data_IF_085808836626
#
_entry.id   IF_085808836626
#
_cell.length_a   1.000
_cell.length_b   1.000
_cell.length_c   1.000
_cell.angle_alpha   90.00
_cell.angle_beta   90.00
_cell.angle_gamma   90.00
#
_symmetry.space_group_name_H-M   'P 1'
#
loop_
_entity.id
_entity.type
_entity.pdbx_description
1 polymer ?
#
# COMPACT_ATOMS: atom_id res chain seq x y z
N UNK A 1 19.99 27.80 11.80
CA UNK A 1 20.58 26.64 10.49
C UNK A 1 19.26 26.29 10.19
N UNK A 2 19.19 26.89 8.69
CA UNK A 2 18.53 26.37 7.78
C UNK A 2 18.60 24.69 7.50
N UNK A 3 17.42 23.73 7.70
CA UNK A 3 17.34 21.99 7.45
C UNK A 3 18.09 22.29 5.86
N UNK A 4 19.16 21.88 5.30
CA UNK A 4 19.38 21.48 4.18
C UNK A 4 18.48 20.51 3.56
N UNK A 5 18.51 20.77 2.21
CA UNK A 5 17.37 20.14 1.25
C UNK A 5 17.28 18.60 1.68
N UNK A 6 16.11 18.09 1.33
CA UNK A 6 15.94 17.08 1.08
C UNK A 6 16.97 16.03 -0.28
N UNK A 7 17.56 15.02 0.11
CA UNK A 7 17.87 14.02 -0.72
C UNK A 7 16.78 13.67 -1.22
N UNK A 8 16.38 14.22 -2.69
CA UNK A 8 15.44 13.31 -3.76
C UNK A 8 16.10 11.86 -4.05
N UNK A 9 15.25 11.04 -3.18
CA UNK A 9 15.62 9.25 -3.46
C UNK A 9 15.47 9.26 -5.00
N UNK A 10 16.60 9.14 -5.81
CA UNK A 10 16.59 8.58 -6.78
C UNK A 10 16.66 7.40 -6.64
N UNK A 11 15.10 6.90 -7.45
CA UNK A 11 15.06 5.66 -7.33
C UNK A 11 15.66 5.29 -8.85
N UNK A 12 16.36 4.40 -9.25
CA UNK A 12 16.21 3.98 -11.05
C UNK A 12 14.99 3.77 -11.22
N UNK A 13 14.61 3.66 -12.67
CA UNK A 13 13.60 3.95 -13.00
C UNK A 13 13.36 2.24 -13.16
N UNK A 14 11.95 1.42 -13.59
CA UNK A 14 12.06 0.16 -13.18
C UNK A 14 12.42 -0.35 -14.59
N UNK A 15 13.55 -0.71 -14.95
CA UNK A 15 13.68 -1.28 -16.09
C UNK A 15 13.15 -2.55 -16.64
N UNK A 16 12.04 -1.45 -17.53
CA UNK A 16 11.54 -2.47 -18.36
C UNK A 16 11.80 -3.44 -19.20
N UNK A 17 13.25 -3.35 -19.51
CA UNK A 17 13.46 -4.11 -20.59
C UNK A 17 13.39 -5.15 -19.80
N UNK A 18 14.49 -5.17 -18.40
CA UNK A 18 14.95 -6.54 -17.94
C UNK A 18 13.54 -7.44 -17.82
N UNK A 19 12.54 -6.44 -17.17
CA UNK A 19 11.60 -7.48 -16.98
C UNK A 19 10.85 -8.24 -18.17
N UNK A 20 10.82 -7.70 -19.39
CA UNK A 20 10.58 -8.41 -20.46
C UNK A 20 11.43 -9.32 -20.74
N UNK A 21 12.79 -9.10 -20.79
CA UNK A 21 13.98 -10.58 -20.95
C UNK A 21 13.90 -11.44 -19.89
N UNK A 22 13.57 -11.31 -18.91
CA UNK A 22 13.08 -11.87 -17.66
C UNK A 22 11.60 -12.77 -18.24
N UNK A 23 10.54 -12.19 -18.61
CA UNK A 23 9.29 -12.46 -19.27
C UNK A 23 9.51 -13.60 -20.09
N UNK A 24 10.23 -13.41 -20.93
CA UNK A 24 10.54 -13.90 -21.90
C UNK A 24 11.39 -15.60 -21.58
N UNK A 25 12.61 -15.29 -20.76
CA UNK A 25 13.28 -16.33 -20.13
C UNK A 25 12.40 -17.30 -19.34
N UNK A 26 11.33 -16.79 -18.54
CA UNK A 26 10.91 -17.54 -17.92
C UNK A 26 9.57 -18.70 -18.60
N UNK A 27 9.22 -17.67 -19.87
CA UNK A 27 8.32 -18.23 -20.67
C UNK A 27 8.99 -19.53 -21.81
N UNK A 28 10.49 -19.66 -21.59
CA UNK A 28 10.99 -20.50 -22.55
C UNK A 28 11.11 -21.63 -21.53
N UNK A 29 11.77 -21.47 -20.41
CA UNK A 29 12.28 -22.32 -19.41
C UNK A 29 11.11 -23.31 -18.91
N UNK A 30 9.75 -21.92 -18.92
CA UNK A 30 8.59 -23.24 -18.23
C UNK A 30 7.99 -23.74 -19.59
N UNK A 31 8.10 -23.36 -20.75
CA UNK A 31 7.57 -24.22 -21.81
C UNK A 31 8.50 -25.50 -21.68
N UNK A 32 10.16 -25.73 -21.46
CA UNK A 32 11.03 -26.56 -21.30
C UNK A 32 10.65 -27.55 -20.84
N UNK A 33 9.82 -27.33 -19.15
CA UNK A 33 9.29 -27.79 -18.01
C UNK A 33 8.08 -28.61 -18.20
N UNK A 34 7.39 -27.88 -18.95
CA UNK A 34 6.23 -28.93 -19.30
C UNK A 34 6.12 -29.70 -20.42
N UNK A 35 7.34 -29.51 -21.67
CA UNK A 35 7.37 -30.82 -22.60
C UNK A 35 7.67 -31.69 -21.78
N UNK A 36 9.11 -31.49 -20.90
CA UNK A 36 9.48 -32.63 -19.61
C UNK A 36 8.59 -33.12 -19.01
N UNK A 37 7.84 -32.66 -18.72
CA UNK A 37 6.50 -33.22 -18.02
C UNK A 37 5.75 -33.66 -18.40
N UNK A 38 5.27 -33.72 -19.89
CA UNK A 38 4.52 -34.47 -20.64
C UNK A 38 4.46 -36.10 -21.10
N UNK A 39 6.68 -35.92 -21.19
CA UNK A 39 7.43 -36.96 -21.70
C UNK A 39 7.00 -38.30 -20.83
N UNK A 40 6.76 -39.57 -21.77
CA UNK A 40 6.49 -40.93 -20.94
C UNK A 40 7.85 -41.17 -20.43
N UNK A 41 8.65 -40.65 -19.70
CA UNK A 41 9.85 -41.28 -19.22
C UNK A 41 9.91 -41.54 -17.98
N UNK A 42 10.63 -42.30 -17.24
CA UNK A 42 10.68 -42.37 -15.71
C UNK A 42 11.56 -40.99 -14.90
N UNK A 43 10.86 -41.10 -13.55
CA UNK A 43 10.88 -39.59 -12.68
C UNK A 43 12.59 -39.06 -12.91
N UNK A 44 13.43 -41.05 -12.66
CA UNK A 44 14.80 -40.10 -12.46
C UNK A 44 15.38 -39.67 -13.86
N UNK A 45 14.76 -40.27 -14.88
CA UNK A 45 15.15 -39.12 -16.36
C UNK A 45 14.94 -37.90 -16.49
N UNK A 46 13.58 -37.60 -16.01
CA UNK A 46 12.94 -36.31 -15.57
C UNK A 46 13.71 -35.36 -14.96
N UNK A 47 13.92 -35.73 -13.69
CA UNK A 47 14.86 -34.65 -12.60
C UNK A 47 16.39 -34.71 -13.19
N UNK A 48 16.86 -35.35 -14.06
CA UNK A 48 18.12 -34.95 -15.06
C UNK A 48 18.09 -33.79 -16.28
N UNK A 49 16.73 -34.43 -16.56
CA UNK A 49 16.49 -33.17 -18.05
C UNK A 49 15.67 -32.30 -17.38
N UNK A 50 15.33 -31.77 -16.05
CA UNK A 50 15.24 -30.71 -15.12
C UNK A 50 16.56 -30.40 -14.93
N UNK A 51 17.41 -30.85 -14.31
CA UNK A 51 18.93 -30.10 -14.04
C UNK A 51 19.29 -29.85 -15.23
N UNK A 52 19.22 -30.37 -16.08
CA UNK A 52 20.10 -29.89 -17.58
C UNK A 52 19.38 -28.68 -17.76
N UNK A 53 17.81 -28.60 -18.02
CA UNK A 53 17.26 -27.32 -18.14
C UNK A 53 18.13 -26.43 -17.08
N UNK A 54 17.89 -26.50 -15.88
CA UNK A 54 18.37 -25.73 -15.08
C UNK A 54 19.94 -24.92 -15.29
N UNK A 55 20.75 -26.09 -15.69
CA UNK A 55 22.21 -25.82 -16.22
C UNK A 55 21.81 -24.93 -17.77
N UNK A 56 21.59 -25.13 -18.44
CA UNK A 56 21.38 -24.51 -19.55
C UNK A 56 21.07 -23.12 -19.20
N UNK A 57 19.86 -22.63 -18.38
CA UNK A 57 19.76 -21.59 -17.87
C UNK A 57 20.03 -20.69 -17.30
N UNK A 58 20.57 -21.44 -16.33
CA UNK A 58 22.60 -20.77 -15.34
C UNK A 58 23.64 -20.27 -16.70
N UNK A 59 23.91 -21.34 -17.44
CA UNK A 59 24.96 -20.96 -18.35
C UNK A 59 24.83 -19.82 -19.31
N UNK A 60 23.09 -19.78 -19.92
CA UNK A 60 23.10 -18.89 -20.80
C UNK A 60 22.43 -18.03 -20.83
N UNK A 61 21.82 -17.74 -19.65
CA UNK A 61 20.54 -16.78 -19.52
C UNK A 61 20.53 -16.08 -18.03
N UNK A 62 22.05 -16.57 -17.74
CA UNK A 62 21.57 -15.61 -16.30
C UNK A 62 21.75 -14.54 -16.43
N UNK A 63 20.94 -14.17 -14.99
CA UNK A 63 19.98 -12.49 -15.15
C UNK A 63 21.02 -11.88 -13.41
N UNK A 64 20.65 -10.44 -13.22
CA UNK A 64 21.54 -10.05 -12.15
C UNK A 64 20.25 -10.47 -11.44
N UNK A 65 20.49 -10.51 -9.83
CA UNK A 65 20.11 -10.39 -8.70
C UNK A 65 18.89 -9.33 -8.76
N UNK A 66 17.26 -10.06 -8.39
CA UNK A 66 16.59 -9.21 -8.05
C UNK A 66 16.37 -8.60 -6.70
N UNK A 67 16.54 -7.50 -6.06
CA UNK A 67 16.93 -6.62 -5.06
C UNK A 67 15.57 -5.89 -5.22
N UNK A 68 14.97 -5.48 -4.24
CA UNK A 68 13.69 -4.61 -4.36
C UNK A 68 14.12 -3.10 -3.20
N UNK A 69 13.67 -2.27 -3.75
CA UNK A 69 13.39 -1.43 -2.55
C UNK A 69 12.95 -1.44 -1.54
N UNK A 70 13.25 -1.14 -0.88
CA UNK A 70 12.51 -1.58 0.89
C UNK A 70 12.58 -0.52 1.72
N UNK A 71 11.06 -0.46 2.53
CA UNK A 71 11.03 0.16 4.06
C UNK A 71 11.11 -0.24 5.26
N UNK A 72 11.91 0.05 6.38
CA UNK A 72 12.15 -0.68 7.41
C UNK A 72 11.19 0.57 8.31
N UNK A 73 10.30 0.18 9.61
CA UNK A 73 9.79 1.30 10.28
C UNK A 73 10.13 0.09 12.05
N UNK A 74 11.14 0.84 12.97
CA UNK A 74 11.26 1.04 14.07
C UNK A 74 11.02 1.84 15.09
N UNK A 75 10.86 1.60 16.38
CA UNK A 75 10.76 2.32 17.19
C UNK A 75 12.07 3.24 17.69
N UNK A 76 12.46 4.50 17.59
CA UNK A 76 13.36 5.16 17.47
C UNK A 76 14.31 5.31 18.45
N UNK A 77 15.63 5.00 18.25
CA UNK A 77 16.82 5.19 18.65
C UNK A 77 17.33 3.85 18.70
N UNK A 78 16.63 2.41 19.03
CA UNK A 78 17.16 0.97 18.63
C UNK A 78 17.94 0.75 17.13
N UNK A 79 18.71 -0.29 17.42
CA UNK A 79 19.15 -0.91 16.26
C UNK A 79 17.53 -1.81 15.60
N UNK A 80 17.64 -1.81 14.16
CA UNK A 80 16.97 -2.48 13.35
C UNK A 80 17.86 -3.17 12.74
N UNK A 81 17.26 -4.79 12.76
CA UNK A 81 17.77 -5.97 11.92
C UNK A 81 16.42 -6.31 10.93
N UNK A 82 17.21 -6.80 9.62
CA UNK A 82 16.26 -6.88 8.43
C UNK A 82 16.76 -7.48 7.61
N UNK A 83 16.16 -8.19 6.66
CA UNK A 83 17.52 -8.59 5.23
C UNK A 83 16.75 -8.13 3.99
N UNK A 84 17.97 -8.38 3.04
CA UNK A 84 17.43 -7.44 1.64
C UNK A 84 17.05 -7.98 0.90
N UNK A 85 16.74 -9.42 1.32
CA UNK A 85 15.54 -10.51 0.42
C UNK A 85 16.03 -10.60 -1.03
N UNK A 86 17.46 -10.28 -1.55
CA UNK A 86 17.62 -10.64 -3.25
C UNK A 86 17.32 -11.64 -3.27
N UNK A 87 16.84 -11.94 -4.67
CA UNK A 87 16.83 -13.24 -5.14
C UNK A 87 17.33 -13.55 -6.36
N UNK A 88 18.08 -14.78 -6.36
CA UNK A 88 18.82 -14.83 -7.85
C UNK A 88 17.97 -16.03 -8.38
N UNK A 89 17.66 -16.06 -9.65
CA UNK A 89 16.69 -16.88 -10.75
C UNK A 89 17.22 -18.06 -11.01
N UNK A 90 18.35 -18.02 -10.85
CA UNK A 90 19.37 -18.88 -11.15
C UNK A 90 20.02 -19.87 -10.08
N UNK A 91 19.57 -19.12 -8.88
CA UNK A 91 19.87 -19.87 -7.42
C UNK A 91 22.07 -19.64 -7.47
N UNK A 92 22.53 -18.37 -7.72
CA UNK A 92 23.89 -18.21 -7.83
C UNK A 92 23.82 -17.44 -6.97
N UNK A 93 25.28 -17.34 -5.89
CA UNK A 93 25.78 -17.03 -4.91
C UNK A 93 25.85 -15.44 -5.12
N UNK A 94 25.01 -14.55 -4.06
CA UNK A 94 25.09 -13.16 -4.21
C UNK A 94 25.81 -12.32 -3.49
N UNK A 95 26.55 -11.49 -3.86
CA UNK A 95 27.27 -10.62 -3.36
C UNK A 95 26.82 -9.24 -2.80
N UNK A 96 26.44 -8.60 -1.42
CA UNK A 96 25.87 -7.79 -0.67
C UNK A 96 26.91 -6.71 -0.60
N UNK A 97 26.86 -5.24 -1.38
CA UNK A 97 27.33 -4.08 -1.12
C UNK A 97 27.12 -2.60 -0.67
N UNK A 98 26.94 -1.59 0.27
CA UNK A 98 26.62 -0.92 0.31
C UNK A 98 27.31 0.17 -0.56
N UNK A 99 26.48 0.92 -1.46
CA UNK A 99 26.14 1.92 -2.49
C UNK A 99 27.20 3.12 -1.93
N UNK A 100 25.86 3.62 -1.19
CA UNK A 100 25.53 4.62 -0.38
C UNK A 100 24.73 4.75 0.79
N UNK A 101 26.05 4.95 2.24
CA UNK A 101 26.11 4.84 3.31
C UNK A 101 24.54 5.99 3.68
N UNK A 102 23.66 5.60 5.16
CA UNK A 102 23.16 6.60 5.75
C UNK A 102 23.57 7.19 6.23
N UNK A 103 22.86 8.24 5.68
CA UNK A 103 22.83 9.90 6.40
C UNK A 103 23.16 10.20 8.15
N UNK A 104 22.09 9.30 8.72
CA UNK A 104 22.08 9.63 10.22
C UNK A 104 22.48 8.32 11.12
N UNK A 105 23.01 7.25 10.52
CA UNK A 105 22.89 6.01 11.30
C UNK A 105 24.34 5.37 10.87
N UNK A 106 24.69 3.99 11.00
CA UNK A 106 25.29 2.84 10.60
C UNK A 106 24.57 1.70 9.85
N UNK A 107 25.01 1.00 9.44
CA UNK A 107 24.17 -0.33 8.26
C UNK A 107 25.49 -1.05 8.30
N UNK A 108 25.54 -2.58 8.61
CA UNK A 108 26.55 -3.72 8.52
C UNK A 108 25.74 -4.31 7.82
N UNK A 109 25.70 -5.09 6.88
CA UNK A 109 25.58 -5.99 5.88
C UNK A 109 25.73 -7.39 5.81
N UNK A 110 25.80 -8.61 6.41
CA UNK A 110 26.33 -9.92 6.60
C UNK A 110 26.26 -10.29 5.20
N UNK A 111 27.00 -11.51 4.85
CA UNK A 111 27.04 -12.28 2.96
C UNK A 111 25.45 -12.97 3.17
N UNK A 112 24.58 -13.07 4.33
CA UNK A 112 23.27 -13.87 3.64
C UNK A 112 22.23 -12.99 3.19
N UNK A 113 23.09 -11.13 3.51
CA UNK A 113 21.79 -10.03 3.20
C UNK A 113 20.97 -10.07 4.14
N UNK A 114 21.69 -10.41 5.56
CA UNK A 114 20.80 -9.80 6.59
C UNK A 114 21.74 -8.36 6.89
N UNK A 115 21.12 -7.39 7.40
CA UNK A 115 21.83 -6.61 8.13
C UNK A 115 21.20 -5.27 9.20
N UNK A 116 21.96 -4.51 10.22
CA UNK A 116 21.39 -3.96 11.28
C UNK A 116 21.76 -2.51 10.69
N UNK A 117 21.22 -1.85 11.02
CA UNK A 117 20.92 -0.19 11.10
C UNK A 117 21.29 0.22 12.28
N UNK A 118 22.26 1.04 12.86
CA UNK A 118 21.99 1.66 14.00
C UNK A 118 21.92 3.29 13.62
N UNK A 119 20.99 4.06 14.23
CA UNK A 119 20.83 5.12 14.27
C UNK A 119 21.92 5.88 15.28
N UNK A 120 22.00 7.06 14.75
CA UNK A 120 22.98 8.02 15.48
C UNK A 120 22.29 8.49 17.03
N UNK A 121 22.71 8.89 17.84
CA UNK A 121 21.97 8.72 18.94
C UNK A 121 21.40 10.05 19.15
N UNK A 122 19.62 10.09 19.64
CA UNK A 122 18.64 10.64 19.06
C UNK A 122 17.87 11.03 17.81
N UNK A 123 18.29 10.29 16.73
CA UNK A 123 18.02 10.61 15.45
C UNK A 123 16.56 10.15 15.25
N UNK A 124 15.90 10.74 15.04
CA UNK A 124 14.38 10.56 14.73
C UNK A 124 13.89 11.02 13.27
N UNK A 125 13.35 10.26 12.89
CA UNK A 125 12.68 10.66 11.10
C UNK A 125 13.17 8.96 10.06
N UNK A 126 13.58 9.91 9.16
CA UNK A 126 13.84 9.27 7.71
C UNK A 126 15.12 8.82 7.55
N UNK A 127 15.87 8.09 7.14
CA UNK A 127 17.37 8.05 6.80
C UNK A 127 17.06 6.66 5.16
N UNK A 128 17.99 6.98 4.47
CA UNK A 128 18.02 5.93 3.65
C UNK A 128 19.63 5.32 3.45
N UNK A 129 20.04 4.57 3.04
CA UNK A 129 21.01 4.14 2.83
C UNK A 129 20.89 2.73 1.17
N UNK A 130 21.73 3.20 0.14
CA UNK A 130 21.68 2.16 -1.30
C UNK A 130 22.35 1.05 -1.44
N UNK A 131 22.04 0.09 -1.23
CA UNK A 131 22.87 -1.27 -1.59
C UNK A 131 22.68 -2.06 -3.01
N UNK A 132 23.85 -2.61 -3.33
CA UNK A 132 23.92 -3.40 -4.40
C UNK A 132 24.12 -4.31 -4.07
N UNK A 133 23.31 -5.91 -5.16
CA UNK A 133 22.99 -7.07 -5.02
C UNK A 133 23.99 -7.38 -6.44
N UNK A 134 25.15 -8.15 -6.01
CA UNK A 134 25.92 -9.09 -7.18
C UNK A 134 25.94 -10.38 -7.34
N UNK A 135 25.64 -10.42 -8.46
CA UNK A 135 25.77 -12.07 -9.07
C UNK A 135 27.38 -12.51 -8.57
N UNK A 136 27.18 -13.44 -8.55
CA UNK A 136 28.69 -14.38 -8.42
C UNK A 136 28.93 -15.18 -9.60
N UNK A 137 28.04 -15.63 -10.42
CA UNK A 137 27.82 -16.55 -11.82
C UNK A 137 28.26 -16.43 -12.54
N UNK A 138 28.16 -16.97 -13.62
CA UNK A 138 28.76 -16.38 -15.16
C UNK A 138 27.27 -15.55 -15.80
N UNK A 139 28.41 -14.39 -16.19
CA UNK A 139 27.74 -13.14 -16.44
C UNK A 139 27.02 -13.43 -18.20
N UNK A 140 26.81 -14.58 -18.61
CA UNK A 140 25.72 -14.86 -20.46
C UNK A 140 24.45 -14.73 -19.88
N UNK A 141 24.11 -13.82 -20.90
CA UNK A 141 22.95 -13.51 -20.90
C UNK A 141 22.63 -13.74 -22.55
N UNK A 142 22.01 -14.01 -23.43
CA UNK A 142 21.53 -14.10 -24.91
C UNK A 142 20.93 -13.54 -25.31
N UNK A 143 19.77 -13.14 -24.30
CA UNK A 143 18.62 -12.08 -24.33
C UNK A 143 19.11 -10.87 -23.91
N UNK A 144 20.22 -10.34 -23.18
CA UNK A 144 20.84 -9.13 -22.35
C UNK A 144 22.03 -9.32 -23.05
N UNK A 145 22.89 -9.12 -23.74
CA UNK A 145 24.49 -9.34 -23.81
C UNK A 145 25.10 -8.34 -23.06
N UNK A 146 24.27 -7.02 -22.74
CA UNK A 146 25.50 -6.17 -21.94
C UNK A 146 24.68 -5.71 -20.83
N UNK A 147 23.76 -6.91 -19.81
CA UNK A 147 23.48 -6.95 -18.61
C UNK A 147 24.43 -6.05 -17.54
N UNK A 148 23.81 -5.83 -16.81
CA UNK A 148 24.62 -5.40 -15.42
C UNK A 148 25.10 -6.79 -14.74
N UNK A 149 26.11 -7.29 -14.18
CA UNK A 149 26.21 -7.86 -12.81
C UNK A 149 25.52 -7.74 -11.51
N UNK A 150 25.25 -6.34 -11.67
CA UNK A 150 24.27 -6.15 -10.14
C UNK A 150 23.17 -4.92 -10.25
N UNK A 151 22.51 -5.54 -9.49
CA UNK A 151 21.07 -4.50 -8.78
C UNK A 151 21.24 -4.15 -8.13
N UNK A 152 20.90 -2.58 -8.29
CA UNK A 152 20.76 -1.01 -6.63
C UNK A 152 19.63 -1.34 -6.48
N UNK A 153 19.60 -1.11 -5.02
CA UNK A 153 18.00 -0.60 -4.18
C UNK A 153 18.37 0.36 -2.73
N UNK A 154 17.27 1.04 -2.67
CA UNK A 154 17.53 1.98 -1.84
C UNK A 154 16.27 1.45 -0.55
N UNK A 155 17.10 1.65 0.70
CA UNK A 155 16.12 0.98 1.91
C UNK A 155 15.91 2.23 2.35
N UNK A 156 14.90 2.63 2.86
CA UNK A 156 14.37 3.87 4.05
C UNK A 156 14.20 3.49 5.41
N UNK A 157 14.99 3.46 6.10
CA UNK A 157 14.64 3.19 7.71
C UNK A 157 13.81 4.72 8.31
N UNK A 158 12.52 4.07 8.51
CA UNK A 158 11.58 4.96 9.62
C UNK A 158 11.71 4.61 11.01
N UNK A 159 12.57 5.95 11.65
CA UNK A 159 12.96 5.63 13.12
C UNK A 159 12.08 6.57 14.02
N UNK A 160 10.50 5.93 14.30
CA UNK A 160 9.86 6.59 15.08
C UNK A 160 9.13 8.33 14.05
N UNK A 161 9.04 8.11 12.90
CA UNK A 161 8.22 9.32 12.72
C UNK A 161 6.66 8.65 12.86
N UNK A 162 6.37 7.29 13.00
CA UNK A 162 4.78 7.61 13.21
C UNK A 162 5.19 6.77 14.44
N UNK A 163 4.72 6.65 15.74
CA UNK A 163 4.13 5.82 17.00
C UNK A 163 2.86 5.32 16.76
N UNK A 164 2.19 4.87 17.47
CA UNK A 164 0.78 4.68 17.52
C UNK A 164 0.39 4.18 18.87
N UNK A 165 -0.44 4.92 19.40
CA UNK A 165 -1.13 4.41 21.50
C UNK A 165 -2.27 3.92 21.09
N UNK A 166 -2.56 2.73 21.47
CA UNK A 166 -3.93 2.31 21.28
C UNK A 166 -4.56 1.80 22.78
N UNK A 167 -5.60 2.81 22.81
CA UNK A 167 -5.63 3.04 24.59
C UNK A 167 -7.48 2.33 24.08
N UNK A 168 -7.15 0.90 24.58
CA UNK A 168 -8.43 -0.01 24.96
C UNK A 168 -9.47 0.37 25.75
N UNK A 169 -10.93 0.61 25.78
CA UNK A 169 -11.48 1.28 26.63
C UNK A 169 -12.97 0.30 26.28
N UNK A 170 -14.03 0.65 25.92
CA UNK A 170 -15.48 -0.22 26.23
C UNK A 170 -14.62 -1.76 25.03
N UNK A 171 -15.82 -2.53 25.84
CA UNK A 171 -14.99 -3.87 25.22
C UNK A 171 -13.62 -4.31 25.13
N UNK A 172 -12.55 -3.76 25.93
CA UNK A 172 -11.13 -4.23 25.59
C UNK A 172 -10.88 -5.89 25.88
N UNK A 173 -11.65 -6.49 26.78
CA UNK A 173 -11.80 -7.68 26.95
C UNK A 173 -12.03 -9.00 25.73
N UNK A 174 -12.32 -8.18 25.02
CA UNK A 174 -12.42 -9.01 23.29
C UNK A 174 -10.88 -8.97 22.50
N UNK A 175 -10.15 -7.93 23.35
CA UNK A 175 -8.89 -7.17 22.30
C UNK A 175 -7.73 -8.13 23.13
N UNK A 176 -7.64 -9.56 22.45
CA UNK A 176 -6.54 -11.06 22.54
C UNK A 176 -5.53 -10.15 22.46
N UNK A 177 -4.38 -10.84 22.93
CA UNK A 177 -2.75 -10.50 22.38
C UNK A 177 -2.54 -10.36 21.23
N UNK A 178 -3.42 -11.27 20.01
CA UNK A 178 -2.92 -11.41 18.68
C UNK A 178 -3.84 -10.53 18.12
N UNK A 179 -4.81 -10.10 18.66
CA UNK A 179 -5.37 -9.33 18.31
C UNK A 179 -4.78 -7.76 18.28
N UNK A 180 -4.39 -7.35 19.04
CA UNK A 180 -3.84 -5.92 19.25
C UNK A 180 -2.35 -5.88 18.59
N UNK A 181 -1.79 -7.17 18.40
CA UNK A 181 -0.53 -7.78 18.00
C UNK A 181 -0.83 -7.41 15.81
N UNK A 182 -1.86 -8.18 15.65
CA UNK A 182 -2.47 -7.70 14.37
C UNK A 182 -2.75 -6.24 13.96
N UNK A 183 -3.24 -5.21 15.17
CA UNK A 183 -3.69 -3.92 15.01
C UNK A 183 -2.06 -2.78 14.70
N UNK A 184 -1.39 -3.21 15.48
CA UNK A 184 0.13 -2.39 15.53
C UNK A 184 0.77 -3.10 13.62
N UNK A 185 0.68 -4.50 13.51
CA UNK A 185 1.02 -5.10 12.25
C UNK A 185 0.35 -3.90 11.34
N UNK A 186 -0.81 -3.90 11.27
CA UNK A 186 -1.56 -3.38 10.06
C UNK A 186 -0.99 -1.61 9.91
N UNK A 187 -1.16 -1.23 11.28
CA UNK A 187 -0.98 0.21 11.25
C UNK A 187 0.50 0.45 10.75
N UNK A 188 1.37 -0.57 10.68
CA UNK A 188 2.75 -0.25 10.58
C UNK A 188 2.85 -0.75 8.77
N UNK A 189 1.54 -1.32 8.27
CA UNK A 189 2.00 -1.92 7.11
C UNK A 189 1.02 -0.30 6.31
N UNK A 190 0.01 -0.18 6.76
CA UNK A 190 0.04 0.99 6.29
C UNK A 190 0.53 2.39 6.16
N UNK A 191 1.37 2.75 7.15
CA UNK A 191 2.44 3.89 7.25
C UNK A 191 3.60 3.65 6.43
N UNK A 192 4.15 2.50 6.07
CA UNK A 192 5.06 1.53 5.07
C UNK A 192 4.50 2.35 3.52
N UNK A 193 3.78 2.94 3.31
CA UNK A 193 2.60 3.27 2.08
C UNK A 193 3.41 5.15 1.85
N UNK A 194 3.72 5.79 3.22
CA UNK A 194 3.84 7.44 3.49
C UNK A 194 5.18 7.27 3.83
N UNK A 195 5.90 8.55 3.63
CA UNK A 195 7.17 9.20 3.84
C UNK A 195 6.80 10.57 4.75
N UNK A 196 6.68 10.33 6.23
CA UNK A 196 6.67 10.77 7.10
C UNK A 196 7.68 11.54 8.01
N UNK A 197 8.21 13.15 7.64
CA UNK A 197 9.17 13.67 7.96
C UNK A 197 9.63 14.20 8.91
N UNK A 198 8.59 14.14 9.99
CA UNK A 198 8.49 14.54 11.50
C UNK A 198 7.72 13.78 12.15
N UNK A 199 8.69 13.32 13.33
CA UNK A 199 8.06 12.23 14.11
C UNK A 199 6.54 12.59 15.05
N UNK A 200 5.50 11.89 14.90
CA UNK A 200 4.28 11.83 15.65
C UNK A 200 3.75 10.77 16.25
N UNK A 201 3.39 10.94 17.08
CA UNK A 201 2.22 10.09 17.69
C UNK A 201 0.94 9.85 17.85
N UNK A 202 0.30 9.02 16.95
CA UNK A 202 -1.12 8.66 16.82
C UNK A 202 -2.10 8.27 17.70
N UNK A 203 -2.64 8.92 18.52
CA UNK A 203 -3.76 8.09 19.50
C UNK A 203 -4.94 7.82 18.83
N UNK A 204 -5.25 6.02 19.56
CA UNK A 204 -6.83 6.17 19.02
C UNK A 204 -7.42 5.88 20.50
N UNK A 205 -8.44 5.88 20.47
CA UNK A 205 -9.72 4.74 21.30
C UNK A 205 -9.57 4.15 20.69
N UNK A 206 -9.73 3.13 21.03
CA UNK A 206 -10.08 1.54 20.44
C UNK A 206 -10.85 0.58 21.67
N UNK A 207 -12.17 0.57 20.67
CA UNK A 207 -13.00 0.09 21.08
C UNK A 207 -13.69 -1.42 20.50
N UNK A 208 -14.42 -2.25 21.32
CA UNK A 208 -14.65 -3.95 21.12
C UNK A 208 -16.29 -4.22 21.24
N UNK A 209 -16.34 -4.96 20.67
CA UNK A 209 -18.29 -5.24 20.49
C UNK A 209 -18.19 -6.96 19.86
N UNK A 210 -18.95 -7.57 20.47
CA UNK A 210 -19.49 -8.73 20.03
C UNK A 210 -21.00 -8.95 19.39
N UNK A 211 -21.46 -8.09 18.32
CA UNK A 211 -22.74 -8.60 18.08
C UNK A 211 -23.17 -8.82 16.96
N UNK A 212 -23.84 -9.59 16.52
CA UNK A 212 -24.08 -10.02 15.16
C UNK A 212 -24.88 -9.17 14.34
N UNK A 213 -24.89 -9.52 13.21
CA UNK A 213 -25.34 -8.22 12.11
C UNK A 213 -24.64 -6.61 11.98
N UNK A 214 -24.03 -6.39 12.52
CA UNK A 214 -23.63 -5.04 12.34
C UNK A 214 -22.14 -4.86 11.62
N UNK A 215 -21.75 -4.11 11.49
CA UNK A 215 -20.52 -3.88 10.86
C UNK A 215 -19.19 -4.67 11.12
N UNK A 216 -18.33 -5.14 10.52
CA UNK A 216 -17.08 -5.48 10.61
C UNK A 216 -15.99 -5.29 11.68
N UNK A 217 -15.89 -3.54 11.61
CA UNK A 217 -15.25 -3.08 12.13
C UNK A 217 -15.30 -1.25 11.52
N UNK A 218 -15.28 0.46 12.08
CA UNK A 218 -14.98 1.14 11.50
C UNK A 218 -14.00 2.08 12.16
N UNK A 219 -13.00 3.09 11.72
CA UNK A 219 -12.23 4.08 11.93
C UNK A 219 -13.35 5.47 11.62
N UNK A 220 -13.06 6.78 12.60
CA UNK A 220 -13.27 7.91 12.05
C UNK A 220 -11.99 8.60 13.03
N UNK A 221 -11.74 10.04 12.47
CA UNK A 221 -11.18 10.57 12.83
C UNK A 221 -12.23 12.05 12.99
N UNK A 222 -11.84 12.58 13.65
CA UNK A 222 -13.12 14.08 13.58
C UNK A 222 -11.94 15.30 12.65
N UNK A 223 -12.73 16.30 12.23
CA UNK A 223 -11.82 17.63 11.10
C UNK A 223 -11.38 18.41 12.26
N UNK A 224 -10.29 18.60 11.74
CA UNK A 224 -9.28 19.54 12.68
C UNK A 224 -10.46 21.23 12.70
N UNK A 225 -11.68 21.16 11.94
CA UNK A 225 -12.80 22.40 12.01
C UNK A 225 -13.71 22.15 11.57
N UNK A 226 -15.14 22.83 12.20
CA UNK A 226 -16.30 22.78 12.47
C UNK A 226 -16.71 23.74 11.07
N UNK A 227 -16.03 24.69 10.91
CA UNK A 227 -16.26 25.76 9.81
C UNK A 227 -16.41 25.33 8.67
N UNK A 228 -16.49 26.05 7.60
CA UNK A 228 -17.29 26.17 6.43
C UNK A 228 -16.09 26.08 5.61
N UNK A 229 -15.69 25.28 4.82
CA UNK A 229 -13.92 24.77 4.03
C UNK A 229 -14.02 23.26 3.94
N UNK A 230 -13.00 22.83 3.51
CA UNK A 230 -12.55 21.37 3.30
C UNK A 230 -11.50 21.78 4.34
N UNK A 231 -11.88 20.45 5.19
CA UNK A 231 -10.19 20.24 5.97
C UNK A 231 -9.93 18.71 6.55
N UNK A 232 -8.76 18.89 6.64
CA UNK A 232 -8.36 17.35 6.92
C UNK A 232 -8.51 16.72 8.51
N UNK A 233 -8.62 15.59 8.26
CA UNK A 233 -8.88 15.01 9.82
C UNK A 233 -7.98 15.45 10.50
N UNK A 234 -7.89 14.67 12.11
CA UNK A 234 -7.04 15.35 12.85
C UNK A 234 -6.01 14.19 12.68
N UNK A 235 -6.22 12.72 12.28
CA UNK A 235 -4.96 12.03 12.15
C UNK A 235 -4.49 12.45 11.00
N UNK A 236 -4.85 13.03 10.02
CA UNK A 236 -4.29 13.53 8.66
C UNK A 236 -3.56 14.63 9.01
N UNK A 237 -4.01 15.90 9.51
CA UNK A 237 -3.44 17.09 9.90
C UNK A 237 -2.13 16.33 10.63
N UNK A 238 -2.16 15.70 11.56
CA UNK A 238 -0.69 15.48 12.14
C UNK A 238 0.19 14.71 11.57
N UNK A 239 -0.74 13.84 11.30
CA UNK A 239 0.93 12.93 9.81
C UNK A 239 1.28 13.98 9.03
N UNK A 240 0.46 14.98 8.38
CA UNK A 240 0.86 15.82 7.39
C UNK A 240 1.27 17.27 7.61
N UNK A 241 1.38 17.64 9.06
CA UNK A 241 1.93 18.57 9.78
C UNK A 241 2.74 18.63 11.00
N UNK A 242 2.65 17.65 11.45
CA UNK A 242 3.52 17.10 13.17
C UNK A 242 2.80 17.97 14.15
N UNK A 243 1.49 18.62 13.62
CA UNK A 243 0.80 19.51 14.77
C UNK A 243 -0.53 18.59 15.39
N UNK A 244 -0.17 18.93 16.16
CA UNK A 244 -2.08 18.23 17.21
C UNK A 244 -3.04 19.52 17.33
N UNK A 245 -3.78 18.74 16.73
CA UNK A 245 -4.94 19.65 16.46
C UNK A 245 -6.22 19.63 17.45
N UNK A 246 -5.97 18.43 18.46
CA UNK A 246 -7.14 18.45 19.60
C UNK A 246 -6.42 18.19 20.46
N UNK A 247 -5.27 18.06 21.26
CA UNK A 247 -4.29 18.32 22.19
C UNK A 247 -4.62 16.83 23.12
N UNK A 248 -5.07 17.07 24.04
CA UNK A 248 -4.84 15.45 24.94
C UNK A 248 -6.11 14.38 24.78
N UNK A 249 -7.55 15.06 23.18
CA UNK A 249 -8.39 14.23 23.05
C UNK A 249 -7.48 12.72 22.07
N UNK A 250 -8.30 11.57 21.74
CA UNK A 250 -7.71 10.94 20.95
C UNK A 250 -7.94 11.32 19.45
N UNK A 251 -6.79 10.92 18.17
CA UNK A 251 -7.06 11.48 17.29
C UNK A 251 -7.83 10.97 16.45
N UNK A 252 -7.98 9.63 16.68
CA UNK A 252 -9.06 8.70 15.74
C UNK A 252 -9.88 7.63 17.16
N UNK A 253 -10.77 7.27 16.84
CA UNK A 253 -11.67 6.65 17.01
C UNK A 253 -11.51 4.81 16.21
N UNK A 254 -11.25 3.60 16.65
CA UNK A 254 -11.58 2.11 16.24
C UNK A 254 -12.60 1.34 16.95
N UNK A 255 -13.57 0.84 16.14
CA UNK A 255 -14.63 0.15 16.69
C UNK A 255 -14.15 -1.59 16.02
N UNK A 256 -14.49 -2.42 16.93
CA UNK A 256 -14.03 -3.75 16.04
C UNK A 256 -15.02 -4.56 16.51
N UNK A 257 -15.85 -5.63 15.43
CA UNK A 257 -16.77 -6.50 15.99
C UNK A 257 -16.21 -7.91 16.26
N UNK A 258 -16.04 -8.25 17.52
CA UNK A 258 -15.55 -9.51 17.62
C UNK A 258 -16.46 -10.71 17.70
N UNK A 259 -17.42 -10.21 16.74
CA UNK A 259 -18.73 -11.28 16.40
C UNK A 259 -18.33 -12.13 14.96
N UNK A 260 -17.47 -12.36 14.53
CA UNK A 260 -16.94 -12.48 13.19
C UNK A 260 -15.92 -13.17 13.45
N UNK A 261 -15.73 -14.26 12.43
CA UNK A 261 -13.92 -15.13 12.48
C UNK A 261 -13.10 -14.25 12.14
N UNK A 262 -12.66 -13.63 12.40
CA UNK A 262 -11.33 -13.50 12.73
C UNK A 262 -9.84 -14.37 12.45
N UNK A 263 -8.82 -14.23 11.55
CA UNK A 263 -7.93 -14.41 11.59
C UNK A 263 -6.61 -12.92 11.59
N UNK A 264 -5.53 -13.65 12.63
CA UNK A 264 -4.81 -12.64 12.92
C UNK A 264 -3.39 -12.59 12.90
N UNK A 265 -3.50 -13.71 11.84
CA UNK A 265 -1.90 -13.96 11.01
C UNK A 265 -2.07 -14.07 9.61
N UNK A 266 -0.90 -14.44 8.78
CA UNK A 266 -0.43 -14.67 7.81
C UNK A 266 -1.69 -15.86 6.86
N UNK A 267 -1.79 -16.89 7.89
CA UNK A 267 -2.84 -17.80 7.33
C UNK A 267 -4.35 -16.95 7.58
N UNK A 268 -4.97 -17.28 7.01
CA UNK A 268 -6.40 -17.06 6.37
C UNK A 268 -7.16 -17.99 6.18
N UNK A 269 -8.15 -18.77 6.21
CA UNK A 269 -8.91 -19.71 5.89
C UNK A 269 -10.04 -19.29 5.35
N UNK A 270 -10.62 -19.82 4.03
CA UNK A 270 -11.56 -19.41 3.30
C UNK A 270 -12.95 -18.73 4.21
N UNK A 271 -13.47 -19.01 5.35
CA UNK A 271 -14.33 -19.07 6.25
C UNK A 271 -14.30 -17.66 7.25
N UNK A 272 -12.84 -17.08 7.15
CA UNK A 272 -12.09 -16.35 8.21
C UNK A 272 -12.20 -14.75 7.44
N UNK A 273 -12.04 -13.52 8.53
CA UNK A 273 -11.65 -12.45 7.67
C UNK A 273 -10.52 -12.33 8.20
N UNK A 274 -10.02 -11.58 6.69
CA UNK A 274 -8.65 -11.05 7.46
C UNK A 274 -8.44 -9.70 8.00
N UNK A 275 -8.19 -10.00 9.15
CA UNK A 275 -8.04 -8.59 10.09
C UNK A 275 -7.11 -7.92 9.76
N UNK A 276 -5.76 -7.90 9.31
CA UNK A 276 -4.72 -6.88 8.58
C UNK A 276 -5.53 -6.46 7.35
N UNK A 277 -6.28 -7.16 6.78
CA UNK A 277 -6.99 -6.17 5.64
C UNK A 277 -7.66 -5.13 6.22
N UNK A 278 -8.81 -5.36 7.18
CA UNK A 278 -9.78 -5.30 7.21
C UNK A 278 -9.10 -3.79 8.36
N UNK A 279 -8.04 -4.10 8.83
CA UNK A 279 -7.72 -3.03 9.78
C UNK A 279 -6.67 -2.16 8.92
N UNK A 280 -5.96 -2.20 7.68
CA UNK A 280 -5.81 -1.04 6.98
C UNK A 280 -6.43 -0.44 6.56
N UNK A 281 -7.84 -1.12 6.17
CA UNK A 281 -9.01 -0.38 5.28
C UNK A 281 -9.45 0.59 6.24
N UNK A 282 -9.68 0.37 7.37
CA UNK A 282 -10.19 1.37 8.75
C UNK A 282 -9.05 2.29 9.03
N UNK A 283 -7.82 2.01 9.15
CA UNK A 283 -6.88 3.06 9.22
C UNK A 283 -6.75 4.00 7.85
N UNK A 284 -7.40 3.85 6.90
CA UNK A 284 -7.00 4.69 5.03
C UNK A 284 -8.58 5.79 5.66
N UNK A 285 -9.44 5.38 6.48
CA UNK A 285 -10.66 5.91 6.60
C UNK A 285 -10.34 7.11 7.90
N UNK A 286 -9.37 6.78 8.56
CA UNK A 286 -9.27 7.60 9.80
C UNK A 286 -7.85 9.02 9.22
N UNK A 287 -7.19 8.25 8.06
CA UNK A 287 -6.20 8.88 7.49
C UNK A 287 -6.62 10.00 6.15
N UNK A 288 -8.00 10.20 5.89
CA UNK A 288 -8.82 11.00 5.34
C UNK A 288 -9.46 10.47 4.11
N UNK A 289 -9.26 9.34 3.68
CA UNK A 289 -10.08 8.44 2.70
C UNK A 289 -11.66 8.29 3.03
N UNK A 290 -12.25 9.40 3.28
CA UNK A 290 -14.06 9.18 3.77
C UNK A 290 -14.25 10.59 3.21
N UNK A 291 -15.97 10.38 2.95
CA UNK A 291 -16.77 11.35 2.63
C UNK A 291 -17.75 11.78 3.49
N UNK A 292 -17.65 13.13 4.14
CA UNK A 292 -19.32 13.38 4.80
C UNK A 292 -20.20 14.09 4.17
N UNK A 293 -20.00 13.84 2.94
CA UNK A 293 -21.01 13.97 1.67
C UNK A 293 -22.46 12.74 2.21
N UNK A 294 -23.53 13.39 2.25
CA UNK A 294 -24.29 12.32 2.26
C UNK A 294 -26.56 13.39 1.78
N UNK A 295 -27.00 12.60 1.69
CA UNK A 295 -28.05 13.40 0.83
C UNK A 295 -28.73 14.32 1.85
N UNK A 296 -28.57 14.08 3.04
CA UNK A 296 -29.43 15.34 4.29
C UNK A 296 -28.25 16.36 4.21
N UNK A 297 -26.90 16.21 4.13
CA UNK A 297 -26.30 17.41 4.26
C UNK A 297 -26.58 18.72 3.18
N UNK A 298 -27.57 18.60 2.97
CA UNK A 298 -27.98 19.79 1.45
C UNK A 298 -28.37 21.21 2.08
N UNK A 299 -27.77 22.12 1.64
CA UNK A 299 -28.47 23.80 2.24
C UNK A 299 -27.41 24.20 2.76
N UNK A 300 -26.69 23.53 3.88
CA UNK A 300 -26.20 24.35 5.18
C UNK A 300 -24.57 24.48 4.59
N UNK A 301 -23.94 25.70 4.78
CA UNK A 301 -22.38 25.70 4.40
C UNK A 301 -21.60 24.98 6.11
N UNK A 302 -20.76 23.96 5.86
CA UNK A 302 -20.06 23.40 6.66
C UNK A 302 -18.93 23.23 6.59
N UNK A 303 -17.96 22.40 7.53
CA UNK A 303 -16.66 21.52 7.25
C UNK A 303 -17.25 20.60 6.78
N UNK A 304 -16.50 20.18 5.25
CA UNK A 304 -15.83 18.77 4.55
C UNK A 304 -14.68 18.27 4.57
N UNK A 305 -14.41 16.56 4.48
CA UNK A 305 -13.13 16.47 4.63
C UNK A 305 -12.31 16.51 2.91
N UNK A 306 -11.01 16.97 3.00
CA UNK A 306 -10.27 17.41 1.84
C UNK A 306 -10.94 16.39 0.85
N UNK A 307 -11.01 14.94 1.11
CA UNK A 307 -11.41 13.92 0.08
C UNK A 307 -12.69 14.81 -0.67
N UNK A 308 -14.14 15.00 -0.29
CA UNK A 308 -15.15 15.71 -0.99
C UNK A 308 -15.05 17.30 -1.24
N UNK A 309 -13.64 17.32 -1.45
CA UNK A 309 -13.30 18.63 -2.43
C UNK A 309 -13.02 18.20 -3.48
N UNK A 310 -12.92 16.75 -3.84
CA UNK A 310 -12.20 16.32 -4.93
C UNK A 310 -13.51 15.36 -5.30
N UNK A 311 -14.18 15.57 -4.69
CA UNK A 311 -16.08 14.94 -5.65
C UNK A 311 -16.00 15.73 -6.66
N UNK A 312 -16.87 14.22 -7.39
CA UNK A 312 -17.05 15.24 -9.34
C UNK A 312 -18.36 14.33 -9.67
N UNK A 313 -19.46 14.92 -10.18
CA UNK A 313 -20.82 14.18 -10.99
C UNK A 313 -19.77 13.75 -12.23
N UNK A 314 -20.24 13.05 -12.75
CA UNK A 314 -20.06 12.31 -14.01
C UNK A 314 -19.85 13.55 -15.49
N UNK A 315 -20.11 14.57 -15.28
CA UNK A 315 -19.93 15.80 -15.82
C UNK A 315 -18.86 16.05 -15.66
N UNK A 316 -18.02 15.90 -14.66
CA UNK A 316 -16.97 16.57 -13.84
C UNK A 316 -16.81 17.71 -13.17
N UNK A 317 -18.56 18.19 -13.10
CA UNK A 317 -19.07 19.29 -12.09
C UNK A 317 -18.72 18.61 -10.69
N UNK A 318 -17.97 19.39 -9.68
CA UNK A 318 -17.75 19.50 -8.29
C UNK A 318 -18.47 19.30 -7.34
N UNK A 319 -19.29 18.60 -7.31
CA UNK A 319 -20.21 18.43 -5.61
C UNK A 319 -20.74 19.37 -4.92
N UNK A 320 -19.90 19.58 -4.53
CA UNK A 320 -19.71 20.49 -3.17
C UNK A 320 -19.13 21.95 -4.06
N UNK A 321 -19.71 22.86 -3.89
CA UNK A 321 -19.23 24.20 -3.95
C UNK A 321 -18.48 25.01 -3.70
N UNK A 322 -17.95 26.39 -4.70
CA UNK A 322 -16.83 27.17 -3.42
C UNK A 322 -18.16 27.86 -2.70
N UNK A 323 -18.93 27.90 -2.20
CA UNK A 323 -19.71 28.03 -1.26
C UNK A 323 -19.78 27.20 0.01
N UNK A 324 -19.23 26.30 0.02
CA UNK A 324 -19.11 24.94 1.05
C UNK A 324 -20.46 24.36 1.46
N UNK A 325 -21.01 24.39 0.14
CA UNK A 325 -22.62 23.87 0.23
C UNK A 325 -22.85 22.60 -0.84
N UNK A 326 -23.51 21.98 -0.66
CA UNK A 326 -24.34 20.81 -1.26
C UNK A 326 -25.23 20.87 -1.65
N UNK A 327 -26.11 21.05 -3.22
CA UNK A 327 -27.22 21.49 -3.30
C UNK A 327 -27.93 20.16 -3.63
N UNK A 328 -29.11 20.47 -3.74
CA UNK A 328 -30.14 19.07 -4.01
C UNK A 328 -29.88 18.66 -4.95
N UNK A 329 -29.45 19.02 -6.12
CA UNK A 329 -29.40 18.31 -7.52
C UNK A 329 -27.99 17.64 -7.58
N UNK A 330 -26.98 18.02 -7.15
CA UNK A 330 -25.77 17.65 -6.32
C UNK A 330 -26.59 16.43 -5.06
N UNK A 331 -26.79 16.19 -4.29
CA UNK A 331 -27.02 15.71 -3.93
C UNK A 331 -27.93 14.08 -4.35
N UNK A 332 -28.49 14.64 -4.71
CA UNK A 332 -29.36 13.15 -5.91
C UNK A 332 -28.18 12.16 -6.57
N UNK A 333 -27.25 13.11 -6.76
CA UNK A 333 -26.07 11.64 -7.17
C UNK A 333 -25.42 11.07 -6.63
N UNK A 334 -25.66 11.62 -5.01
CA UNK A 334 -25.39 10.35 -4.18
C UNK A 334 -25.46 8.91 -3.66
N UNK A 335 -26.80 9.13 -4.71
CA UNK A 335 -27.51 7.81 -4.88
C UNK A 335 -28.34 7.49 -6.25
N UNK A 336 -26.92 7.87 -7.55
CA UNK A 336 -27.52 7.76 -8.78
C UNK A 336 -26.87 6.72 -9.20
N UNK A 337 -26.43 5.22 -8.58
CA UNK A 337 -26.26 4.06 -9.05
C UNK A 337 -24.17 4.28 -9.78
N UNK A 338 -23.90 3.29 -9.94
CA UNK A 338 -22.19 3.17 -10.50
C UNK A 338 -22.37 4.25 -11.49
N UNK A 339 -21.13 5.26 -11.47
CA UNK A 339 -20.50 6.06 -12.34
C UNK A 339 -21.81 7.42 -12.31
N UNK A 340 -21.96 7.47 -10.70
CA UNK A 340 -22.73 8.78 -10.76
C UNK A 340 -22.03 10.08 -9.94
N UNK A 341 -20.95 9.47 -9.40
CA UNK A 341 -20.19 9.93 -8.54
C UNK A 341 -18.63 9.57 -8.16
N UNK A 342 -17.50 10.39 -8.76
CA UNK A 342 -15.96 9.85 -8.78
C UNK A 342 -15.26 11.21 -8.00
N UNK A 343 -14.16 10.36 -8.11
CA UNK A 343 -13.18 11.63 -7.16
C UNK A 343 -12.31 11.95 -8.33
N UNK A 344 -12.09 12.71 -8.36
CA UNK A 344 -11.58 13.99 -9.27
C UNK A 344 -9.67 14.86 -9.07
N UNK A 345 -9.16 13.97 -8.66
CA UNK A 345 -7.88 14.24 -8.16
C UNK A 345 -6.66 14.30 -9.62
N UNK A 346 -6.03 15.27 -9.62
CA UNK A 346 -4.97 15.12 -10.30
C UNK A 346 -4.07 13.52 -10.75
N UNK A 347 -3.70 13.21 -9.78
CA UNK A 347 -3.17 11.98 -9.40
C UNK A 347 -3.73 10.97 -9.66
N UNK A 348 -5.06 10.29 -8.59
CA UNK A 348 -5.61 9.35 -8.69
C UNK A 348 -6.43 9.35 -10.27
N UNK A 349 -6.26 10.23 -10.85
CA UNK A 349 -6.80 10.58 -12.67
C UNK A 349 -6.00 10.16 -13.48
N UNK A 350 -4.70 10.32 -13.32
CA UNK A 350 -3.10 10.00 -14.06
C UNK A 350 -2.99 8.18 -13.58
N UNK A 351 -3.16 7.75 -12.37
CA UNK A 351 -3.46 6.28 -11.79
C UNK A 351 -4.60 5.62 -12.76
N UNK A 352 -5.58 6.30 -12.80
CA UNK A 352 -6.43 5.06 -12.96
C UNK A 352 -6.80 5.33 -14.90
N UNK A 353 -6.41 6.92 -15.70
CA UNK A 353 -7.00 6.55 -16.43
C UNK A 353 -8.39 7.78 -16.66
N UNK A 354 -8.44 8.25 -15.71
CA UNK A 354 -10.21 9.46 -15.80
C UNK A 354 -10.27 9.26 -14.42
N UNK A 355 -11.27 9.92 -13.74
CA UNK A 355 -11.74 10.09 -12.68
C UNK A 355 -12.24 8.73 -12.28
N UNK A 356 -12.06 8.66 -10.98
CA UNK A 356 -12.29 7.39 -10.43
C UNK A 356 -13.59 7.23 -9.67
N UNK A 357 -14.36 6.16 -10.24
CA UNK A 357 -15.90 5.65 -9.85
C UNK A 357 -15.77 5.44 -8.15
N UNK A 358 -16.69 5.97 -7.67
CA UNK A 358 -17.09 6.02 -6.10
C UNK A 358 -18.04 4.52 -5.84
N UNK A 359 -18.19 4.34 -4.86
CA UNK A 359 -19.31 3.45 -4.06
C UNK A 359 -20.84 4.36 -3.97
N UNK A 360 -21.26 4.66 -5.20
CA UNK A 360 -22.57 5.33 -4.75
C UNK A 360 -24.20 4.73 -5.36
N UNK A 361 -24.22 3.96 -4.18
CA UNK A 361 -25.32 3.04 -4.68
C UNK A 361 -27.27 3.44 -4.86
N UNK A 362 -28.35 3.10 -5.69
CA UNK A 362 -29.07 3.41 -5.34
C UNK A 362 -29.95 3.50 -3.99
N UNK A 363 -29.39 2.54 -3.16
CA UNK A 363 -29.90 2.76 -1.60
C UNK A 363 -28.37 3.56 -0.98
N UNK A 364 -28.48 4.36 0.08
CA UNK A 364 -28.04 5.15 0.57
C UNK A 364 -27.76 4.13 1.56
N UNK A 365 -25.94 3.70 2.04
CA UNK A 365 -25.36 2.88 2.36
C UNK A 365 -24.59 3.86 3.28
N UNK A 366 -25.22 3.92 5.00
CA UNK A 366 -24.39 5.03 5.49
C UNK A 366 -23.03 4.07 6.61
N UNK A 367 -21.77 5.54 6.53
CA UNK A 367 -20.60 4.57 6.62
C UNK A 367 -19.89 4.19 5.25
N UNK A 368 -20.58 3.72 4.38
CA UNK A 368 -20.55 3.02 3.26
C UNK A 368 -20.19 4.33 1.67
N UNK A 369 -21.10 4.62 1.26
CA UNK A 369 -21.34 5.02 -0.14
C UNK A 369 -20.68 6.52 0.54
N UNK A 370 -19.75 6.77 -1.07
CA UNK A 370 -19.00 8.04 -1.18
C UNK A 370 -17.62 7.36 -1.03
N UNK A 371 -17.84 6.95 0.24
CA UNK A 371 -15.88 6.59 1.29
C UNK A 371 -15.25 5.48 0.45
N UNK A 372 -15.98 4.59 -0.95
CA UNK A 372 -15.26 3.57 -0.70
C UNK A 372 -15.04 3.58 -2.36
N UNK A 373 -14.26 3.05 -2.84
CA UNK A 373 -14.26 2.33 -4.50
C UNK A 373 -15.37 2.02 -5.17
N UNK A 374 -16.02 2.15 -6.20
CA UNK A 374 -17.00 1.64 -6.95
C UNK A 374 -16.84 0.03 -6.75
N UNK A 375 -17.79 -0.92 -5.96
CA UNK A 375 -17.52 -2.58 -6.37
C UNK A 375 -17.97 -3.15 -7.65
N UNK A 376 -19.13 -2.21 -8.29
CA UNK A 376 -18.91 -2.67 -9.74
C UNK A 376 -17.88 -2.80 -10.79
N UNK A 377 -17.27 -1.57 -10.53
CA UNK A 377 -15.78 -1.42 -11.59
C UNK A 377 -14.81 -2.22 -10.83
N UNK A 378 -14.54 -1.79 -9.84
CA UNK A 378 -13.26 -2.72 -8.69
C UNK A 378 -14.08 -4.13 -8.52
N UNK A 379 -14.07 -5.01 -9.35
CA UNK A 379 -14.60 -6.16 -8.88
C UNK A 379 -13.45 -7.57 -9.48
N UNK A 380 -13.62 -8.54 -8.76
CA UNK A 380 -12.90 -9.96 -8.99
C UNK A 380 -11.15 -9.58 -8.76
N UNK A 381 -10.28 -9.82 -9.82
CA UNK A 381 -9.22 -9.67 -9.48
C UNK A 381 -8.92 -8.37 -9.82
N UNK A 382 -9.96 -7.08 -9.85
CA UNK A 382 -9.50 -5.81 -9.96
C UNK A 382 -9.88 -5.23 -8.99
N UNK A 383 -10.50 -5.75 -7.70
CA UNK A 383 -10.98 -5.89 -6.31
C UNK A 383 -9.51 -5.16 -5.69
N UNK A 384 -10.23 -3.80 -4.90
CA UNK A 384 -9.26 -2.83 -3.97
C UNK A 384 -9.27 -3.23 -2.68
N UNK A 385 -8.39 -2.71 -2.22
CA UNK A 385 -8.22 -2.32 -0.41
C UNK A 385 -9.87 -1.65 0.14
N UNK A 386 -9.85 -0.80 -0.90
CA UNK A 386 -11.35 0.10 -0.45
C UNK A 386 -12.11 0.00 -0.97
N UNK A 387 -12.45 -1.44 -1.15
CA UNK A 387 -14.48 -1.36 -1.50
C UNK A 387 -15.02 -1.79 -0.29
N UNK A 388 -16.27 -1.13 -0.25
CA UNK A 388 -17.33 -1.18 0.44
C UNK A 388 -17.27 -2.94 1.06
N UNK A 389 -16.91 -3.91 0.93
CA UNK A 389 -17.04 -5.34 1.24
C UNK A 389 -16.14 -5.80 1.11
N UNK A 390 -16.13 -6.70 2.61
CA UNK A 390 -14.63 -7.49 2.71
C UNK A 390 -15.13 -8.84 2.26
N UNK A 391 -14.73 -9.44 1.62
CA UNK A 391 -15.09 -11.10 1.16
C UNK A 391 -14.04 -11.89 2.65
N UNK A 392 -14.38 -12.74 2.86
CA UNK A 392 -13.57 -14.16 3.48
C UNK A 392 -12.60 -14.71 2.77
N UNK A 393 -11.51 -15.10 3.33
CA UNK A 393 -10.50 -15.61 2.84
C UNK A 393 -9.17 -14.42 3.13
N UNK A 394 -8.16 -14.83 2.03
CA UNK A 394 -6.91 -13.82 2.24
C UNK A 394 -7.21 -12.67 1.59
N UNK A 395 -7.06 -11.91 2.55
CA UNK A 395 -7.67 -10.54 1.93
C UNK A 395 -6.25 -9.52 0.59
N UNK A 396 -6.46 -8.60 0.89
CA UNK A 396 -5.58 -7.11 -0.05
C UNK A 396 -5.07 -6.58 1.16
N UNK A 397 -3.68 -6.60 1.33
CA UNK A 397 -2.91 -5.82 2.45
C UNK A 397 -1.93 -5.11 1.93
N UNK A 398 -2.27 -4.35 0.53
CA UNK A 398 -1.33 -3.54 -0.17
C UNK A 398 -2.45 -2.16 -0.79
N UNK A 399 -1.88 -1.41 -0.82
CA UNK A 399 -2.34 -0.27 -1.59
C UNK A 399 -2.38 -0.05 -3.18
N UNK A 400 -3.59 -0.25 -4.15
CA UNK A 400 -3.20 0.04 -5.39
C UNK A 400 -2.59 1.36 -5.60
N UNK A 401 -1.83 1.16 -7.02
CA UNK A 401 -1.95 2.77 -7.53
C UNK A 401 -2.73 4.08 -7.17
N UNK A 402 -4.41 3.47 -7.71
CA UNK A 402 -5.33 4.35 -7.37
C UNK A 402 -5.59 4.56 -6.09
N UNK A 403 -5.21 3.93 -4.55
CA UNK A 403 -5.93 4.05 -3.65
C UNK A 403 -4.26 5.22 -3.15
N UNK A 404 -3.23 5.00 -3.65
CA UNK A 404 -2.33 5.56 -3.30
C UNK A 404 -2.03 6.77 -3.33
N UNK A 405 -2.76 7.20 -5.48
CA UNK A 405 -2.70 8.47 -5.72
C UNK A 405 -3.64 9.25 -5.44
N UNK A 406 -4.98 8.70 -4.99
CA UNK A 406 -6.04 9.20 -3.87
C UNK A 406 -5.28 10.12 -2.94
N UNK A 407 -4.60 8.96 -2.01
CA UNK A 407 -3.63 9.71 -1.19
C UNK A 407 -3.13 11.09 -1.10
N UNK A 408 -1.94 10.61 -2.89
CA UNK A 408 -1.36 11.94 -2.93
C UNK A 408 -2.21 12.65 -2.94
N UNK A 409 -3.24 12.75 -3.73
CA UNK A 409 -4.14 13.39 -3.68
C UNK A 409 -4.55 14.49 -2.20
N UNK A 410 -4.76 13.60 -1.31
CA UNK A 410 -4.97 14.31 0.06
C UNK A 410 -3.64 14.97 0.19
N UNK A 411 -2.58 14.96 -0.06
CA UNK A 411 -1.77 15.55 0.17
C UNK A 411 -0.41 14.88 1.17
N UNK A 412 -0.71 13.39 0.96
CA UNK A 412 0.57 12.51 1.25
C UNK A 412 1.35 12.33 0.75
N UNK A 413 2.74 12.26 1.04
CA UNK A 413 4.40 11.76 0.50
C UNK A 413 4.40 10.44 0.21
N UNK A 414 4.60 9.46 -0.76
CA UNK A 414 4.31 8.25 -0.64
C UNK A 414 5.59 7.43 -1.08
N UNK A 415 5.81 6.65 -0.57
CA UNK A 415 6.73 6.03 -0.25
C UNK A 415 7.18 5.13 -2.01
N UNK A 416 8.18 4.99 -1.82
CA UNK A 416 8.61 4.27 -3.14
C UNK A 416 7.93 2.75 -3.55
N UNK A 417 7.22 2.51 -4.19
CA UNK A 417 6.80 0.98 -4.73
C UNK A 417 7.58 -0.35 -4.55
N UNK A 418 7.60 -1.03 -4.00
CA UNK A 418 8.55 -2.23 -4.40
C UNK A 418 8.48 -3.05 -5.79
N UNK A 419 9.15 -3.67 -6.43
CA UNK A 419 9.00 -4.27 -7.92
C UNK A 419 8.13 -4.80 -7.72
N UNK A 420 7.21 -5.48 -7.06
CA UNK A 420 6.15 -6.37 -7.12
C UNK A 420 5.02 -6.28 -7.28
N UNK A 421 5.04 -4.87 -6.39
CA UNK A 421 3.78 -3.97 -6.53
C UNK A 421 3.56 -3.21 -8.24
N UNK A 422 4.53 -3.13 -8.39
CA UNK A 422 4.93 -2.23 -10.22
C UNK A 422 4.43 -3.61 -11.54
N UNK A 423 4.92 -4.60 -10.88
CA UNK A 423 4.28 -5.27 -11.80
C UNK A 423 2.98 -5.62 -11.89
N UNK A 424 2.16 -5.70 -10.90
CA UNK A 424 0.47 -5.73 -10.89
C UNK A 424 -0.26 -4.16 -11.46
N UNK A 425 0.85 -3.19 -11.44
CA UNK A 425 0.23 -2.05 -12.06
C UNK A 425 0.28 -2.03 -13.61
N UNK A 426 1.46 -2.40 -14.15
CA UNK A 426 2.00 -2.52 -15.61
C UNK A 426 0.89 -3.62 -16.52
N UNK A 427 0.66 -4.56 -15.70
CA UNK A 427 -0.40 -5.56 -16.32
C UNK A 427 -2.16 -4.82 -15.79
N UNK A 428 -2.38 -4.14 -15.11
CA UNK A 428 -3.67 -3.31 -15.20
C UNK A 428 -3.75 -2.45 -16.38
N UNK A 429 -2.85 -1.56 -16.76
CA UNK A 429 -2.56 -0.41 -17.65
C UNK A 429 -2.69 -1.18 -18.96
N UNK A 430 -1.84 -2.58 -19.47
CA UNK A 430 -2.16 -3.29 -20.79
C UNK A 430 -3.28 -3.85 -20.70
N UNK A 431 -4.24 -4.50 -19.60
CA UNK A 431 -5.13 -5.19 -19.98
C UNK A 431 -6.61 -4.35 -20.51
N UNK A 432 -6.28 -2.82 -19.85
CA UNK A 432 -7.23 -1.64 -20.04
C UNK A 432 -7.65 -0.57 -20.95
N UNK A 433 -6.14 -0.74 -21.34
CA UNK A 433 -6.14 -0.74 -23.24
C UNK A 433 -6.45 -1.01 -24.36
N UNK A 434 -6.42 -2.59 -23.74
CA UNK A 434 -6.47 -4.15 -25.00
C UNK A 434 -8.66 -3.71 -24.42
N UNK A 435 -9.47 -3.03 -23.43
CA UNK A 435 -10.59 -3.08 -23.31
C UNK A 435 -11.00 -1.84 -24.13
N UNK A 436 -10.58 -0.51 -23.53
CA UNK A 436 -11.27 0.71 -24.46
C UNK A 436 -10.75 0.55 -26.06
N UNK A 437 -9.88 -0.11 -26.65
CA UNK A 437 -9.85 -0.42 -28.14
C UNK A 437 -10.36 -1.70 -28.47
N UNK A 438 -11.27 -2.43 -28.48
CA UNK A 438 -12.73 -3.49 -28.38
C UNK A 438 -13.82 -2.81 -28.15
N UNK A 439 -13.93 -1.80 -27.69
CA UNK A 439 -15.45 -0.99 -27.51
C UNK A 439 -15.52 0.26 -28.84
#
# INVERSE_FOLDING_TARGET
MTPSASSVISLDPPNFGREFVAGQIEALIGTGRTIISLLPLPYEFKEWLYASLNGTRRALFNQAPWLNPTQISAEGGVPISGTLGAVDLEGDEIRYAIVTGPASGTVVIAPDGSFIYTPNAGFTGVDNFVVSATDLGEHINLFDLFRAASTHASLLVNERAVSFIFNYTTGSQYWTSDARTALYRAANNVMREFIVTRPVIITYEITGENTVGTSLASAESALISSGAGFFPTVVQHKLLTGIDANGAAADGHINWNFAYPWAFGDYVSAQQYDFDMVAMHEFLHSLGFMSYAQPSSTGAQRGWTLYDGFLRTAGGSKLIGSDFRLTPSMAASLTGGSGSVFFGGSAAQAAYGGMVPLYAPFTWAGGSSISHLDSTVFSGPDRQLMNPQVPTGHGIRTLSAVERAIMQDLGYTLAPMDASSMLALVGFVFIRRRRVEAE
#
